data_IF_091520877742
#
_entry.id   IF_091520877742
#
_cell.length_a   1.000
_cell.length_b   1.000
_cell.length_c   1.000
_cell.angle_alpha   90.00
_cell.angle_beta   90.00
_cell.angle_gamma   90.00
#
_symmetry.space_group_name_H-M   'P 1'
#
loop_
_entity.id
_entity.type
_entity.pdbx_description
1 polymer ?
#
# COMPACT_ATOMS: atom_id res chain seq x y z
N UNK A 1 -17.79 25.71 11.90
CA UNK A 1 -16.92 25.01 12.10
C UNK A 1 -17.35 23.36 11.50
N UNK A 2 -16.22 23.10 10.50
CA UNK A 2 -16.19 22.45 9.03
C UNK A 2 -16.28 21.38 9.67
N UNK A 3 -15.56 21.10 10.48
CA UNK A 3 -14.94 19.29 10.37
C UNK A 3 -15.25 18.86 12.30
N UNK A 4 -15.58 19.89 12.88
CA UNK A 4 -16.63 18.86 13.57
C UNK A 4 -16.78 17.53 14.02
N UNK A 5 -17.42 17.18 12.77
CA UNK A 5 -18.08 16.42 13.12
C UNK A 5 -16.65 15.12 12.59
N UNK A 6 -16.05 15.32 12.65
CA UNK A 6 -14.98 14.68 12.15
C UNK A 6 -13.75 14.15 13.42
N UNK A 7 -13.78 15.39 14.78
CA UNK A 7 -13.27 15.24 15.45
C UNK A 7 -14.07 14.74 16.74
N UNK A 8 -15.79 15.14 16.93
CA UNK A 8 -16.56 14.59 17.80
C UNK A 8 -17.27 13.44 17.21
N UNK A 9 -17.83 12.49 18.44
CA UNK A 9 -18.54 11.63 17.92
C UNK A 9 -20.19 11.86 17.72
N UNK A 10 -20.98 10.83 17.21
CA UNK A 10 -22.52 11.42 16.84
C UNK A 10 -23.03 11.65 17.97
N UNK A 11 -23.78 12.92 18.36
CA UNK A 11 -24.41 13.18 19.79
C UNK A 11 -25.93 12.41 19.53
N UNK A 12 -26.64 12.05 20.39
CA UNK A 12 -27.45 11.58 20.51
C UNK A 12 -28.45 12.52 20.06
N UNK A 13 -29.20 11.13 19.16
CA UNK A 13 -30.59 12.04 18.19
C UNK A 13 -32.09 12.74 19.04
N UNK A 14 -31.77 14.17 19.01
CA UNK A 14 -32.86 14.63 20.13
C UNK A 14 -34.31 14.27 19.88
N UNK A 15 -35.12 14.17 21.07
CA UNK A 15 -36.12 13.54 21.19
C UNK A 15 -37.07 14.87 21.19
N UNK A 16 -38.04 15.15 21.65
CA UNK A 16 -38.70 16.36 21.92
C UNK A 16 -38.76 17.16 22.80
N UNK A 17 -38.54 16.27 24.12
CA UNK A 17 -38.04 16.49 25.97
C UNK A 17 -36.40 17.00 25.58
N UNK A 18 -35.63 17.26 24.58
CA UNK A 18 -34.31 17.54 24.52
C UNK A 18 -34.30 19.03 25.02
N UNK A 19 -33.05 19.04 25.55
CA UNK A 19 -33.00 20.47 25.96
C UNK A 19 -32.53 21.63 24.63
N UNK A 20 -32.91 22.82 24.44
CA UNK A 20 -32.53 23.73 23.35
C UNK A 20 -31.06 23.54 23.42
N UNK A 21 -30.10 23.30 24.23
CA UNK A 21 -28.42 22.85 23.85
C UNK A 21 -28.25 22.25 22.87
N UNK A 22 -29.13 20.67 23.41
CA UNK A 22 -28.78 19.58 23.42
C UNK A 22 -29.31 19.57 21.64
N UNK A 23 -30.45 20.22 21.31
CA UNK A 23 -30.67 20.48 20.12
C UNK A 23 -30.19 21.42 19.01
N UNK A 24 -29.60 22.11 19.43
CA UNK A 24 -28.22 23.29 19.08
C UNK A 24 -27.52 22.53 18.35
N UNK A 25 -26.84 21.57 19.23
CA UNK A 25 -25.19 20.65 19.32
C UNK A 25 -25.60 19.39 17.88
N UNK A 26 -26.57 18.90 18.19
CA UNK A 26 -26.94 17.76 17.37
C UNK A 26 -27.00 18.67 15.87
N UNK A 27 -27.69 19.97 15.43
CA UNK A 27 -27.60 20.63 14.26
C UNK A 27 -26.76 20.72 13.87
N UNK A 28 -25.68 21.19 14.69
CA UNK A 28 -24.29 21.89 14.31
C UNK A 28 -23.35 20.70 14.16
N UNK A 29 -23.50 19.60 14.59
CA UNK A 29 -22.98 18.52 14.24
C UNK A 29 -23.21 18.15 12.70
N UNK A 30 -24.46 17.81 12.65
CA UNK A 30 -25.13 17.56 11.18
C UNK A 30 -24.79 18.04 10.35
N UNK A 31 -24.74 19.84 10.47
CA UNK A 31 -24.29 21.02 9.27
C UNK A 31 -22.90 20.03 8.84
N UNK A 32 -22.32 20.06 10.03
CA UNK A 32 -20.58 19.94 9.87
C UNK A 32 -20.32 18.74 9.32
N UNK A 33 -21.27 17.14 9.37
CA UNK A 33 -21.23 16.49 8.82
C UNK A 33 -21.58 16.36 7.14
N UNK A 34 -22.80 16.92 6.86
CA UNK A 34 -23.24 16.99 5.75
C UNK A 34 -22.61 17.62 4.73
N UNK A 35 -21.45 19.32 5.53
CA UNK A 35 -20.75 19.80 4.67
C UNK A 35 -19.64 18.84 4.01
N UNK A 36 -18.98 18.53 5.38
CA UNK A 36 -17.56 17.80 5.08
C UNK A 36 -17.64 16.25 4.00
N UNK A 37 -18.98 15.68 4.21
CA UNK A 37 -18.98 14.79 3.43
C UNK A 37 -19.51 14.79 2.05
N UNK A 38 -20.02 16.16 1.52
CA UNK A 38 -20.29 16.90 0.08
C UNK A 38 -18.76 16.96 -0.03
N UNK A 39 -17.91 18.09 0.55
CA UNK A 39 -16.53 18.38 0.17
C UNK A 39 -15.75 17.22 -0.46
N UNK A 40 -15.73 16.25 0.64
CA UNK A 40 -14.80 14.84 0.55
C UNK A 40 -15.45 14.57 -0.79
N UNK A 41 -16.82 13.89 -1.12
CA UNK A 41 -17.18 13.79 -2.62
C UNK A 41 -16.74 13.94 -3.26
N UNK A 42 -16.51 15.46 -3.29
CA UNK A 42 -16.43 16.55 -4.21
C UNK A 42 -15.17 15.96 -5.07
N UNK A 43 -13.67 16.16 -4.08
CA UNK A 43 -12.77 16.27 -4.50
C UNK A 43 -12.51 14.96 -4.86
N UNK A 44 -12.87 13.60 -4.73
CA UNK A 44 -13.13 12.05 -5.40
C UNK A 44 -13.29 12.45 -6.59
N UNK A 45 -12.44 11.74 -7.27
CA UNK A 45 -12.61 11.86 -8.69
C UNK A 45 -13.63 10.81 -8.91
N UNK A 46 -14.00 11.06 -10.23
CA UNK A 46 -15.35 10.07 -10.29
C UNK A 46 -15.12 8.61 -10.60
N UNK A 47 -14.16 8.37 -11.23
CA UNK A 47 -13.59 7.17 -11.54
C UNK A 47 -13.62 6.49 -10.42
N UNK A 48 -13.10 6.82 -9.15
CA UNK A 48 -12.47 6.21 -7.45
C UNK A 48 -14.38 6.24 -6.81
N UNK A 49 -14.97 7.41 -7.21
CA UNK A 49 -16.22 7.63 -6.45
C UNK A 49 -17.09 6.20 -6.06
N UNK A 50 -17.41 5.83 -7.46
CA UNK A 50 -18.17 4.53 -7.70
C UNK A 50 -17.39 3.32 -6.88
N UNK A 51 -16.18 3.19 -6.12
CA UNK A 51 -15.81 1.74 -5.63
C UNK A 51 -16.00 2.09 -4.27
N UNK A 52 -16.37 3.41 -3.73
CA UNK A 52 -16.21 3.72 -2.13
C UNK A 52 -17.70 3.39 -1.87
N UNK A 53 -17.91 2.86 -1.10
CA UNK A 53 -19.65 2.77 -0.42
C UNK A 53 -19.94 3.94 0.02
N UNK A 54 -21.17 4.19 -0.43
CA UNK A 54 -21.92 5.38 -0.21
C UNK A 54 -21.77 5.12 1.84
N UNK A 55 -21.96 6.75 2.20
CA UNK A 55 -22.74 6.84 3.59
C UNK A 55 -23.17 8.27 3.96
N UNK A 56 -24.22 8.48 4.97
CA UNK A 56 -24.37 9.77 5.16
C UNK A 56 -23.66 10.32 6.03
N UNK A 57 -22.72 9.06 6.89
CA UNK A 57 -22.08 9.62 7.81
C UNK A 57 -20.57 9.88 7.41
N UNK A 58 -19.88 10.85 7.87
CA UNK A 58 -18.86 11.79 7.08
C UNK A 58 -17.29 10.48 7.83
N UNK A 59 -17.72 10.22 8.90
CA UNK A 59 -16.34 9.23 9.61
C UNK A 59 -16.61 8.04 8.97
N UNK A 60 -17.72 7.40 8.71
CA UNK A 60 -17.78 5.78 8.39
C UNK A 60 -17.52 6.34 6.50
N UNK A 61 -17.79 7.03 6.16
CA UNK A 61 -17.24 7.60 4.31
C UNK A 61 -16.14 7.50 4.55
N UNK A 62 -15.47 8.19 5.33
CA UNK A 62 -13.23 8.25 4.82
C UNK A 62 -13.23 6.89 5.48
N UNK A 63 -13.80 5.93 6.76
CA UNK A 63 -13.35 5.11 6.34
C UNK A 63 -13.58 3.39 5.49
N UNK A 64 -14.47 3.67 4.62
CA UNK A 64 -14.76 3.16 3.70
C UNK A 64 -13.74 3.61 3.37
N UNK A 65 -13.15 4.85 2.78
CA UNK A 65 -12.14 5.09 1.80
C UNK A 65 -11.08 4.27 1.76
N UNK A 66 -10.52 4.38 3.51
CA UNK A 66 -9.28 3.50 3.75
C UNK A 66 -8.98 2.23 3.69
N UNK A 67 -10.39 1.53 3.90
CA UNK A 67 -10.44 0.54 3.42
C UNK A 67 -10.45 -0.37 2.40
N UNK A 68 -11.03 0.95 1.30
CA UNK A 68 -10.90 0.33 -0.38
C UNK A 68 -9.19 0.56 -0.39
N UNK A 69 -8.62 1.46 -0.31
CA UNK A 69 -7.10 1.72 -0.58
C UNK A 69 -6.60 1.15 -0.21
N UNK A 70 -6.83 0.68 1.11
CA UNK A 70 -5.68 -0.56 1.94
C UNK A 70 -6.17 -2.47 1.08
N UNK A 71 -7.27 -2.44 0.67
CA UNK A 71 -7.69 -3.54 -0.49
C UNK A 71 -6.69 -3.53 -1.44
N UNK A 72 -6.79 -2.35 -2.45
CA UNK A 72 -5.81 -2.24 -3.72
C UNK A 72 -4.37 -2.29 -3.21
N UNK A 73 -3.83 -2.25 -2.41
CA UNK A 73 -2.34 -2.01 -2.04
C UNK A 73 -2.02 -3.32 -1.68
N UNK A 74 -2.87 -4.19 -0.93
CA UNK A 74 -3.06 -5.58 -0.89
C UNK A 74 -2.59 -6.58 -2.50
N UNK A 75 -3.70 -6.41 -2.99
CA UNK A 75 -3.98 -6.44 -4.51
C UNK A 75 -3.08 -6.03 -5.01
N UNK A 76 -2.40 -4.76 -5.54
CA UNK A 76 -1.05 -4.61 -6.08
C UNK A 76 -0.02 -5.59 -4.91
N UNK A 77 0.40 -5.77 -4.19
CA UNK A 77 1.46 -6.32 -3.67
C UNK A 77 1.75 -7.84 -3.46
N UNK A 78 0.36 -8.43 -3.93
CA UNK A 78 0.23 -9.99 -4.23
C UNK A 78 0.21 -10.19 -5.43
N UNK A 79 0.29 -8.84 -6.49
CA UNK A 79 0.02 -9.59 -8.00
C UNK A 79 1.54 -8.90 -8.14
N UNK A 80 2.55 -7.94 -7.35
CA UNK A 80 4.22 -7.69 -7.37
C UNK A 80 4.44 -9.15 -7.06
N UNK A 81 4.00 -9.53 -6.01
CA UNK A 81 5.55 -11.09 -5.16
C UNK A 81 4.91 -11.70 -6.24
N UNK A 82 3.32 -12.11 -6.57
CA UNK A 82 3.62 -13.15 -7.87
C UNK A 82 4.71 -12.63 -9.04
N UNK A 83 4.53 -11.82 -9.44
CA UNK A 83 5.29 -11.23 -10.36
C UNK A 83 6.89 -11.35 -10.14
N UNK A 84 7.32 -11.53 -8.89
CA UNK A 84 8.69 -11.25 -8.22
C UNK A 84 9.02 -12.84 -8.94
N UNK A 85 8.12 -13.33 -7.70
CA UNK A 85 7.94 -15.21 -7.75
C UNK A 85 8.07 -15.73 -9.18
N UNK A 86 7.60 -15.52 -10.22
CA UNK A 86 7.78 -16.04 -11.36
C UNK A 86 8.89 -15.44 -12.41
N UNK A 87 9.53 -14.65 -12.08
CA UNK A 87 10.69 -13.76 -12.80
C UNK A 87 11.86 -15.06 -12.83
N UNK A 88 11.84 -15.31 -14.01
CA UNK A 88 13.24 -16.18 -14.01
C UNK A 88 14.28 -15.18 -15.31
N UNK A 89 15.51 -15.70 -15.00
CA UNK A 89 16.61 -14.93 -15.91
C UNK A 89 16.34 -15.35 -17.48
N UNK A 90 15.83 -14.25 -18.84
CA UNK A 90 15.35 -14.73 -19.91
C UNK A 90 15.85 -14.87 -21.22
N UNK A 91 17.65 -14.78 -20.65
CA UNK A 91 19.10 -14.32 -21.18
C UNK A 91 19.17 -13.12 -22.48
N UNK A 92 17.60 -12.68 -22.64
CA UNK A 92 17.59 -11.67 -23.28
C UNK A 92 17.79 -10.43 -23.00
N UNK A 93 18.53 -10.03 -21.38
CA UNK A 93 18.87 -9.05 -21.33
C UNK A 93 20.02 -9.32 -20.42
N UNK A 94 20.99 -8.45 -19.62
CA UNK A 94 21.99 -8.69 -18.80
C UNK A 94 21.69 -9.27 -17.50
N UNK A 95 22.57 -10.07 -16.52
CA UNK A 95 22.60 -10.71 -14.91
C UNK A 95 22.14 -8.64 -14.64
N UNK A 96 22.65 -8.06 -14.67
CA UNK A 96 22.57 -6.64 -13.81
C UNK A 96 21.39 -6.08 -13.91
N UNK A 97 20.75 -6.15 -15.12
CA UNK A 97 19.21 -5.81 -15.43
C UNK A 97 18.17 -6.62 -14.55
N UNK A 98 18.61 -7.88 -14.70
CA UNK A 98 17.62 -8.48 -13.90
C UNK A 98 17.65 -8.59 -12.36
N UNK A 99 18.96 -8.37 -11.80
CA UNK A 99 18.77 -8.44 -10.81
C UNK A 99 18.19 -6.60 -10.51
N UNK A 100 18.16 -5.51 -10.95
CA UNK A 100 17.73 -4.11 -10.74
C UNK A 100 16.32 -5.12 -10.69
N UNK A 101 15.49 -5.38 -11.67
CA UNK A 101 14.32 -5.41 -11.77
C UNK A 101 13.54 -5.94 -10.79
N UNK A 102 14.60 -7.19 -10.08
CA UNK A 102 14.20 -7.80 -8.69
C UNK A 102 13.94 -6.83 -7.71
N UNK A 103 14.86 -6.07 -7.55
CA UNK A 103 15.38 -4.97 -6.76
C UNK A 103 13.96 -3.87 -6.66
N UNK A 104 13.98 -3.60 -7.43
CA UNK A 104 12.86 -2.63 -7.79
C UNK A 104 11.56 -2.87 -7.34
N UNK A 105 11.39 -4.12 -7.79
CA UNK A 105 9.95 -4.77 -7.36
C UNK A 105 10.54 -5.08 -6.08
N UNK A 106 11.21 -5.15 -5.42
CA UNK A 106 11.47 -5.35 -3.56
C UNK A 106 11.19 -4.02 -3.18
N UNK A 107 11.54 -3.52 -3.51
CA UNK A 107 11.46 -1.86 -3.31
C UNK A 107 9.81 -1.14 -2.98
N UNK A 108 9.32 -1.38 -4.19
CA UNK A 108 7.94 -1.43 -4.15
C UNK A 108 7.45 -2.51 -3.41
N UNK A 109 7.34 -4.00 -2.76
CA UNK A 109 6.62 -4.21 -2.30
C UNK A 109 7.07 -3.51 -0.49
N UNK A 110 8.19 -3.37 -0.33
CA UNK A 110 8.32 -2.41 0.69
C UNK A 110 7.56 -1.17 1.35
N UNK A 111 7.40 -0.69 -0.01
CA UNK A 111 6.56 0.67 0.50
C UNK A 111 4.65 0.72 0.66
N UNK A 112 4.51 -0.57 0.71
CA UNK A 112 3.21 -1.57 0.34
C UNK A 112 3.59 -2.54 1.50
N UNK A 113 4.00 -2.11 2.49
CA UNK A 113 3.99 -3.04 3.92
C UNK A 113 4.40 -4.46 4.09
N UNK A 114 5.11 -5.02 2.59
CA UNK A 114 5.56 -6.31 2.52
C UNK A 114 7.01 -6.17 2.32
N UNK A 115 7.49 -5.67 3.57
CA UNK A 115 9.12 -5.51 3.45
C UNK A 115 9.96 -7.48 3.56
N UNK A 116 10.85 -7.32 2.91
CA UNK A 116 11.71 -8.62 2.56
C UNK A 116 13.21 -8.33 2.84
N UNK A 117 13.67 -9.15 3.57
CA UNK A 117 15.00 -8.66 3.91
C UNK A 117 16.11 -8.80 2.92
N UNK A 118 16.82 -8.27 2.80
CA UNK A 118 18.14 -8.05 1.89
C UNK A 118 18.85 -9.39 1.41
N UNK A 119 19.19 -10.35 2.44
CA UNK A 119 19.71 -12.09 2.25
C UNK A 119 18.60 -13.02 1.92
N UNK A 120 17.28 -12.62 2.04
CA UNK A 120 16.81 -13.55 1.33
C UNK A 120 16.13 -12.99 -0.25
N UNK A 121 16.11 -11.14 -0.36
CA UNK A 121 16.27 -11.16 -1.48
C UNK A 121 17.15 -11.56 -2.44
N UNK A 122 18.13 -11.75 -1.97
CA UNK A 122 19.51 -11.81 -2.93
C UNK A 122 19.51 -13.34 -3.32
N UNK A 123 19.33 -14.28 -2.16
CA UNK A 123 18.65 -15.65 -2.08
C UNK A 123 17.98 -15.97 -3.51
N UNK A 124 17.26 -15.26 -3.47
CA UNK A 124 15.35 -15.28 -4.30
C UNK A 124 16.04 -14.70 -5.69
N UNK A 125 16.78 -13.79 -6.01
CA UNK A 125 17.48 -13.80 -7.33
C UNK A 125 18.68 -14.72 -7.92
N UNK A 126 19.22 -15.10 -6.85
CA UNK A 126 20.36 -16.36 -7.25
C UNK A 126 19.71 -17.59 -7.80
N UNK A 127 18.70 -17.57 -6.70
CA UNK A 127 17.86 -18.77 -7.25
C UNK A 127 16.83 -18.41 -8.44
N UNK A 128 16.70 -17.00 -8.87
CA UNK A 128 15.71 -16.99 -10.56
C UNK A 128 16.61 -17.48 -12.12
N UNK A 129 18.22 -16.59 -11.51
CA UNK A 129 19.45 -17.25 -12.39
C UNK A 129 19.11 -18.85 -13.32
N UNK A 130 19.36 -18.86 -14.50
CA UNK A 130 19.97 -20.13 -15.07
C UNK A 130 20.46 -21.02 -14.40
N UNK A 131 20.36 -22.64 -14.38
CA UNK A 131 21.44 -23.30 -13.78
C UNK A 131 22.83 -23.28 -14.14
N UNK A 132 23.29 -22.44 -15.58
CA UNK A 132 24.95 -22.69 -15.69
C UNK A 132 25.29 -21.43 -15.28
N UNK A 133 24.50 -20.59 -14.19
CA UNK A 133 25.00 -19.55 -13.71
C UNK A 133 25.44 -20.38 -12.36
N UNK A 134 25.39 -21.61 -11.57
CA UNK A 134 25.40 -22.22 -11.13
C UNK A 134 27.02 -21.65 -9.99
N UNK A 135 28.48 -21.77 -10.88
CA UNK A 135 29.54 -21.42 -10.16
C UNK A 135 29.95 -20.10 -9.73
N UNK A 136 28.70 -18.89 -10.42
CA UNK A 136 28.37 -17.91 -10.14
C UNK A 136 27.84 -17.68 -8.56
N UNK A 137 26.74 -18.53 -8.42
CA UNK A 137 26.28 -19.03 -7.20
C UNK A 137 27.14 -19.71 -6.04
N UNK A 138 27.42 -20.31 -6.79
CA UNK A 138 28.78 -20.44 -5.17
C UNK A 138 30.08 -20.19 -4.55
N UNK A 139 30.59 -19.20 -6.04
CA UNK A 139 31.24 -18.22 -5.64
C UNK A 139 30.74 -16.68 -4.85
N UNK A 140 29.35 -16.46 -5.29
CA UNK A 140 28.86 -15.67 -4.07
C UNK A 140 28.66 -15.86 -2.39
N UNK A 141 28.45 -17.45 -2.66
CA UNK A 141 27.80 -18.14 -1.85
C UNK A 141 29.04 -18.32 -0.33
N UNK A 142 30.48 -18.07 -1.07
CA UNK A 142 31.22 -18.54 0.00
C UNK A 142 32.29 -17.70 -0.04
N UNK A 143 31.42 -16.05 -0.44
CA UNK A 143 32.22 -14.58 0.23
C UNK A 143 31.91 -14.15 1.50
N UNK A 144 32.60 -13.86 2.24
CA UNK A 144 32.65 -13.64 3.77
C UNK A 144 31.75 -12.34 4.12
N UNK A 145 31.83 -11.74 3.14
CA UNK A 145 30.47 -10.54 3.35
C UNK A 145 29.05 -10.89 3.40
N UNK A 146 28.24 -9.88 3.95
CA UNK A 146 26.81 -9.99 4.63
C UNK A 146 26.15 -9.80 3.09
N UNK A 147 26.02 -11.09 2.44
CA UNK A 147 24.93 -10.85 1.31
C UNK A 147 24.20 -9.49 0.95
N UNK A 148 25.11 -8.67 0.42
CA UNK A 148 24.53 -7.27 -0.06
C UNK A 148 24.02 -7.51 -1.45
N UNK A 149 22.94 -6.91 -2.23
CA UNK A 149 22.73 -6.58 -3.36
C UNK A 149 23.59 -6.06 -4.25
N UNK A 150 24.19 -5.17 -3.53
CA UNK A 150 25.80 -4.43 -4.28
C UNK A 150 27.03 -5.12 -4.75
N UNK A 151 27.03 -5.56 -3.96
CA UNK A 151 28.46 -6.60 -4.12
C UNK A 151 27.76 -7.58 -5.56
N UNK A 152 26.31 -8.10 -5.79
CA UNK A 152 26.11 -8.91 -6.57
C UNK A 152 26.47 -8.43 -8.08
N UNK A 153 26.09 -7.25 -7.84
CA UNK A 153 25.87 -6.09 -9.24
C UNK A 153 27.09 -5.89 -9.43
N UNK A 154 28.37 -5.97 -8.71
CA UNK A 154 29.85 -5.50 -9.22
C UNK A 154 30.11 -7.30 -9.67
N UNK A 155 29.90 -7.86 -9.24
CA UNK A 155 30.57 -9.21 -9.97
C UNK A 155 29.12 -9.95 -11.34
N UNK A 156 28.94 -9.15 -11.54
CA UNK A 156 28.28 -8.93 -12.86
C UNK A 156 28.62 -8.48 -14.04
N UNK A 157 29.71 -8.03 -13.37
CA UNK A 157 30.32 -7.19 -14.59
C UNK A 157 31.73 -8.09 -15.76
#
# INVERSE_FOLDING_TARGET
DLDLALRVEEPPIPTESSTPAAKADYKRWERSNRLSLMLIKAHISQSIRGYIPNSDKVKAYIKAIDEQFVSSDKALASTLMKRLSSMSFDKCRTVSEHIMKMRDIAAKLKSLEADMSEPFLVHFILNSLHAEYGPFKISYNTHKDKWPINELLTMCV
#
